data_IF_590864271519
#
_entry.id   IF_590864271519
#
_cell.length_a   1.000
_cell.length_b   1.000
_cell.length_c   1.000
_cell.angle_alpha   90.00
_cell.angle_beta   90.00
_cell.angle_gamma   90.00
#
_symmetry.space_group_name_H-M   'P 1'
#
loop_
_entity.id
_entity.type
_entity.pdbx_description
1 polymer ?
#
# COMPACT_ATOMS: atom_id res chain seq x y z
N UNK A 1 23.01 -32.80 7.58
CA UNK A 1 22.64 -31.60 8.73
C UNK A 1 22.73 -30.57 8.51
N UNK A 2 23.31 -29.88 7.06
CA UNK A 2 23.37 -28.67 6.71
C UNK A 2 21.32 -27.91 6.55
N UNK A 3 21.14 -28.41 5.99
CA UNK A 3 19.27 -28.18 5.79
C UNK A 3 18.55 -28.76 6.78
N UNK A 4 19.12 -29.22 7.81
CA UNK A 4 17.62 -29.07 8.93
C UNK A 4 18.25 -27.96 9.47
N UNK A 5 19.32 -27.67 9.76
CA UNK A 5 19.41 -26.30 10.86
C UNK A 5 18.72 -25.20 10.55
N UNK A 6 18.91 -24.74 8.88
CA UNK A 6 18.16 -23.89 7.91
C UNK A 6 16.80 -24.18 8.10
N UNK A 7 16.24 -25.26 8.21
CA UNK A 7 14.33 -25.75 8.67
C UNK A 7 14.44 -25.29 9.75
N UNK A 8 14.62 -24.92 11.00
CA UNK A 8 14.70 -24.64 12.22
C UNK A 8 13.84 -22.91 12.19
N UNK A 9 15.07 -22.17 11.91
CA UNK A 9 14.62 -20.90 11.47
C UNK A 9 13.72 -20.65 9.93
N UNK A 10 12.94 -21.43 9.31
CA UNK A 10 11.91 -21.33 8.08
C UNK A 10 10.63 -20.60 8.75
N UNK A 11 10.37 -19.76 8.43
CA UNK A 11 8.93 -19.41 8.81
C UNK A 11 7.92 -20.11 8.64
N UNK A 12 7.99 -21.22 7.94
CA UNK A 12 7.19 -22.06 6.80
C UNK A 12 7.13 -23.41 7.69
N UNK A 13 6.38 -24.40 8.07
CA UNK A 13 6.03 -25.49 8.48
C UNK A 13 6.77 -26.57 7.70
N UNK A 14 6.31 -26.66 6.85
CA UNK A 14 6.61 -27.64 5.96
C UNK A 14 6.83 -27.34 4.33
N UNK A 15 7.65 -28.09 3.50
CA UNK A 15 7.40 -27.83 1.83
C UNK A 15 6.75 -27.08 1.46
N UNK A 16 5.53 -27.41 1.28
CA UNK A 16 4.50 -26.92 0.61
C UNK A 16 3.88 -25.68 0.95
N UNK A 17 4.00 -25.47 2.57
CA UNK A 17 3.15 -23.90 2.79
C UNK A 17 4.47 -23.04 2.39
N UNK A 18 5.95 -23.43 2.46
CA UNK A 18 7.35 -23.08 1.83
C UNK A 18 7.00 -22.71 -0.06
N UNK A 19 6.47 -23.72 -0.67
CA UNK A 19 5.67 -23.69 -2.18
C UNK A 19 4.97 -22.03 -2.25
N UNK A 20 3.57 -22.40 -1.57
CA UNK A 20 2.71 -21.55 -1.56
C UNK A 20 3.26 -20.16 -0.59
N UNK A 21 4.29 -19.80 -0.36
CA UNK A 21 4.65 -18.64 0.38
C UNK A 21 5.86 -18.42 -0.88
N UNK A 22 6.35 -19.05 -1.79
CA UNK A 22 7.18 -18.28 -2.74
C UNK A 22 6.17 -17.85 -3.66
N UNK A 23 5.27 -18.74 -4.01
CA UNK A 23 4.41 -18.43 -5.44
C UNK A 23 3.64 -16.93 -5.20
N UNK A 24 3.70 -16.48 -3.67
CA UNK A 24 2.68 -15.07 -3.26
C UNK A 24 3.79 -13.94 -2.97
N UNK A 25 5.11 -14.02 -2.99
CA UNK A 25 6.37 -14.04 -3.35
C UNK A 25 6.31 -13.26 -4.20
N UNK A 26 6.52 -14.12 -5.17
CA UNK A 26 6.54 -14.14 -6.94
C UNK A 26 5.72 -12.94 -7.99
N UNK A 27 4.70 -12.83 -7.45
CA UNK A 27 3.46 -11.93 -7.94
C UNK A 27 4.26 -10.69 -8.26
N UNK A 28 4.21 -10.35 -9.07
CA UNK A 28 4.47 -8.87 -9.20
C UNK A 28 3.11 -8.50 -10.24
N UNK A 29 2.84 -7.22 -10.04
CA UNK A 29 2.13 -6.42 -10.32
C UNK A 29 1.96 -6.83 -12.36
N UNK A 30 3.00 -6.89 -12.84
CA UNK A 30 3.55 -7.57 -14.64
C UNK A 30 3.40 -8.56 -14.52
N UNK A 31 2.92 -9.71 -13.63
CA UNK A 31 2.67 -11.00 -13.62
C UNK A 31 1.55 -11.51 -14.41
N UNK A 32 1.61 -12.81 -15.58
CA UNK A 32 0.88 -12.85 -16.58
C UNK A 32 -0.48 -13.29 -15.89
N UNK A 33 -1.92 -13.14 -15.59
CA UNK A 33 -2.71 -13.34 -15.08
C UNK A 33 -3.24 -14.67 -15.42
N UNK A 34 -2.74 -15.10 -16.38
CA UNK A 34 -3.35 -16.54 -16.62
C UNK A 34 -2.26 -17.86 -15.79
N UNK A 35 -1.49 -17.26 -16.10
CA UNK A 35 -0.38 -18.60 -15.42
C UNK A 35 -0.61 -18.37 -13.96
N UNK A 36 -0.49 -17.54 -13.44
CA UNK A 36 -1.10 -17.13 -12.09
C UNK A 36 -2.34 -18.27 -11.73
N UNK A 37 -3.51 -17.72 -12.11
CA UNK A 37 -4.45 -18.55 -11.93
C UNK A 37 -3.91 -20.02 -12.32
N UNK A 38 -3.67 -20.20 -13.08
CA UNK A 38 -3.12 -21.50 -13.39
C UNK A 38 -2.42 -22.47 -12.45
N UNK A 39 -1.16 -21.49 -12.00
CA UNK A 39 -0.41 -21.69 -10.72
C UNK A 39 -0.99 -21.86 -9.42
N UNK A 40 -2.04 -21.28 -9.17
CA UNK A 40 -2.78 -21.07 -8.22
C UNK A 40 -3.71 -22.60 -8.21
N UNK A 41 -4.67 -22.67 -9.13
CA UNK A 41 -5.22 -24.17 -9.21
C UNK A 41 -4.63 -25.57 -8.57
N UNK A 42 -3.41 -25.17 -9.08
CA UNK A 42 -2.54 -26.09 -9.32
C UNK A 42 -1.98 -26.21 -7.58
N UNK A 43 -2.01 -25.38 -6.79
CA UNK A 43 -1.51 -25.00 -5.15
C UNK A 43 -2.81 -25.57 -4.58
N UNK A 44 -4.10 -25.23 -4.95
CA UNK A 44 -5.25 -25.69 -4.84
C UNK A 44 -5.74 -27.03 -4.88
N UNK A 45 -5.22 -27.61 -5.55
CA UNK A 45 -5.40 -29.40 -6.00
C UNK A 45 -4.71 -29.94 -5.16
N UNK A 46 -2.91 -29.35 -4.92
CA UNK A 46 -2.09 -29.59 -4.01
C UNK A 46 -2.67 -30.10 -2.73
N UNK A 47 -2.75 -29.38 -1.99
CA UNK A 47 -3.18 -28.92 -0.37
C UNK A 47 -4.45 -27.31 -0.67
N UNK A 48 -5.07 -27.53 -0.71
CA UNK A 48 -6.23 -26.22 -0.11
C UNK A 48 -6.26 -25.39 0.85
N UNK A 49 -6.00 -26.31 1.59
CA UNK A 49 -6.18 -26.20 3.51
C UNK A 49 -5.14 -25.27 3.94
N UNK A 50 -3.44 -25.95 3.37
CA UNK A 50 -2.68 -25.26 3.28
C UNK A 50 -2.30 -24.08 2.81
N UNK A 51 -3.18 -24.11 1.84
CA UNK A 51 -3.00 -22.70 1.31
C UNK A 51 -3.67 -21.74 1.99
N UNK A 52 -5.18 -21.79 1.83
CA UNK A 52 -5.88 -20.84 3.19
C UNK A 52 -5.20 -20.48 4.17
N UNK A 53 -4.85 -21.31 4.68
CA UNK A 53 -4.32 -21.12 6.37
C UNK A 53 -2.75 -20.95 6.07
N UNK A 54 -2.24 -20.13 4.76
CA UNK A 54 -1.36 -20.16 4.85
C UNK A 54 -1.77 -18.14 4.36
N UNK A 55 -2.66 -17.77 3.35
CA UNK A 55 -3.53 -16.46 3.36
C UNK A 55 -3.70 -15.76 4.77
N UNK A 56 -4.30 -17.02 5.61
CA UNK A 56 -4.51 -16.03 6.65
C UNK A 56 -3.79 -15.65 7.34
N UNK A 57 -2.48 -16.08 8.10
CA UNK A 57 -1.33 -15.76 8.38
C UNK A 57 -1.23 -14.72 7.80
N UNK A 58 -0.89 -15.01 6.32
CA UNK A 58 -0.12 -13.28 5.91
C UNK A 58 -0.79 -12.14 6.14
N UNK A 59 -2.13 -12.75 5.29
CA UNK A 59 -2.92 -11.18 5.14
C UNK A 59 -3.77 -10.76 5.50
N UNK A 60 -4.32 -11.55 6.76
CA UNK A 60 -5.38 -11.38 8.10
C UNK A 60 -4.60 -11.19 9.46
N UNK A 61 -3.32 -11.42 8.87
CA UNK A 61 -2.18 -11.37 10.58
C UNK A 61 -2.75 -11.86 11.84
N UNK A 62 -3.62 -13.16 11.72
CA UNK A 62 -4.20 -13.54 13.22
C UNK A 62 -3.09 -14.10 14.22
N UNK A 63 -3.20 -13.57 15.47
CA UNK A 63 -2.13 -13.83 16.03
C UNK A 63 -1.79 -14.98 17.04
N UNK A 64 -2.81 -15.99 16.49
CA UNK A 64 -2.93 -17.37 17.16
C UNK A 64 -2.37 -18.09 15.97
N UNK A 65 -2.04 -17.67 14.91
CA UNK A 65 -1.45 -18.94 13.66
C UNK A 65 0.02 -19.08 13.82
N UNK A 66 0.59 -19.03 14.97
CA UNK A 66 1.80 -19.50 15.48
C UNK A 66 2.26 -20.61 14.94
N UNK A 67 3.65 -20.42 14.43
CA UNK A 67 4.47 -22.06 13.67
C UNK A 67 3.85 -23.14 14.46
N UNK A 68 3.88 -23.34 15.62
CA UNK A 68 3.46 -24.41 16.50
C UNK A 68 1.88 -24.92 16.17
N UNK A 69 0.93 -24.05 16.15
CA UNK A 69 -0.52 -24.22 15.73
C UNK A 69 -0.70 -24.51 14.56
N UNK A 70 -0.37 -23.83 13.39
CA UNK A 70 -0.10 -24.42 12.19
C UNK A 70 0.16 -25.84 11.98
N UNK A 71 1.36 -26.18 12.46
CA UNK A 71 1.64 -27.40 12.53
C UNK A 71 0.70 -28.45 12.99
N UNK A 72 0.53 -27.99 14.31
CA UNK A 72 -0.79 -29.05 14.93
C UNK A 72 -1.70 -28.95 13.84
N UNK A 73 -2.66 -28.23 13.52
CA UNK A 73 -3.21 -28.09 12.42
C UNK A 73 -3.78 -28.98 11.57
N UNK A 74 -2.10 -28.94 10.88
CA UNK A 74 -1.63 -29.92 9.40
C UNK A 74 -1.76 -31.66 9.88
N UNK A 75 -1.40 -31.73 11.00
CA UNK A 75 -1.65 -32.93 11.66
C UNK A 75 -3.05 -33.28 11.78
N UNK A 76 -3.96 -31.99 12.44
CA UNK A 76 -5.37 -32.99 12.36
C UNK A 76 -6.31 -32.33 11.13
N UNK A 77 -5.28 -32.06 10.37
CA UNK A 77 -6.13 -32.35 9.13
C UNK A 77 -5.50 -33.67 8.47
N UNK A 78 -4.34 -34.47 8.50
CA UNK A 78 -4.26 -35.66 8.31
C UNK A 78 -4.87 -36.92 8.96
N UNK A 79 -5.44 -36.39 10.04
CA UNK A 79 -6.28 -37.58 10.64
C UNK A 79 -8.00 -37.37 10.25
N UNK A 80 -8.47 -36.53 9.79
CA UNK A 80 -9.15 -36.05 8.85
C UNK A 80 -9.35 -36.72 7.85
N UNK A 81 -8.25 -36.89 6.94
CA UNK A 81 -7.59 -37.04 5.45
C UNK A 81 -8.12 -38.98 6.23
N UNK A 82 -7.43 -39.41 6.80
CA UNK A 82 -7.29 -40.84 7.30
C UNK A 82 -9.28 -41.56 7.70
N UNK A 83 -9.53 -40.68 8.35
CA UNK A 83 -10.96 -40.94 8.72
C UNK A 83 -11.78 -40.39 7.31
N UNK A 84 -11.75 -39.44 6.98
CA UNK A 84 -12.53 -39.28 5.47
C UNK A 84 -12.75 -40.42 4.14
N UNK A 85 -11.07 -41.07 4.13
CA UNK A 85 -11.00 -42.13 3.33
C UNK A 85 -10.88 -43.06 3.42
N UNK A 86 -11.46 -43.29 5.19
CA UNK A 86 -12.21 -44.57 5.50
C UNK A 86 -14.02 -44.88 5.01
N UNK A 87 -14.39 -43.58 5.72
CA UNK A 87 -15.82 -43.20 5.19
C UNK A 87 -16.39 -43.23 3.78
N UNK A 88 -15.30 -43.05 3.16
CA UNK A 88 -15.58 -42.78 1.20
C UNK A 88 -14.76 -44.18 0.67
N UNK A 89 -14.61 -45.29 1.52
CA UNK A 89 -13.84 -46.18 0.48
C UNK A 89 -14.49 -46.80 -0.15
N UNK A 90 -14.15 -46.90 -1.55
CA UNK A 90 -14.71 -47.85 -2.67
C UNK A 90 -15.40 -46.68 -3.56
N UNK A 91 -15.98 -45.57 -3.08
CA UNK A 91 -16.70 -44.54 -3.76
C UNK A 91 -15.87 -44.22 -4.98
N UNK A 92 -16.09 -44.37 -6.30
CA UNK A 92 -15.45 -44.07 -7.63
C UNK A 92 -15.97 -43.01 -8.70
N UNK A 93 -16.85 -43.21 -8.30
CA UNK A 93 -17.78 -42.08 -8.89
C UNK A 93 -17.77 -40.64 -8.57
N UNK A 94 -18.20 -39.31 -9.44
CA UNK A 94 -17.80 -38.11 -8.31
C UNK A 94 -18.97 -37.76 -8.12
N UNK A 95 -19.84 -38.12 -8.26
CA UNK A 95 -21.26 -37.59 -7.88
C UNK A 95 -21.70 -38.53 -6.24
N UNK A 96 -20.83 -39.48 -6.66
CA UNK A 96 -21.24 -40.55 -5.36
C UNK A 96 -20.31 -39.73 -4.17
N UNK A 97 -18.44 -39.93 -4.74
CA UNK A 97 -17.76 -39.32 -3.94
C UNK A 97 -18.21 -37.77 -3.15
N UNK A 98 -18.89 -36.65 -3.60
CA UNK A 98 -19.72 -35.49 -3.37
C UNK A 98 -20.64 -35.97 -1.98
N UNK A 99 -21.69 -36.99 -2.35
CA UNK A 99 -22.57 -37.30 -1.34
C UNK A 99 -21.86 -38.18 -0.19
N UNK A 100 -20.74 -38.85 -0.82
CA UNK A 100 -19.78 -39.06 1.12
C UNK A 100 -19.79 -38.23 1.61
N UNK A 101 -18.90 -36.80 1.28
CA UNK A 101 -18.28 -35.69 1.50
C UNK A 101 -19.65 -34.71 2.88
N UNK A 102 -20.58 -35.25 1.35
CA UNK A 102 -21.88 -34.42 2.14
C UNK A 102 -22.59 -34.97 3.52
N UNK A 103 -22.09 -36.22 3.44
CA UNK A 103 -22.81 -37.01 4.77
C UNK A 103 -21.85 -37.04 5.70
N UNK A 104 -20.11 -37.00 5.81
CA UNK A 104 -19.29 -36.77 6.71
C UNK A 104 -19.59 -35.30 7.27
N UNK A 105 -19.74 -34.76 6.10
CA UNK A 105 -20.05 -33.42 7.08
C UNK A 105 -21.29 -32.50 7.23
N UNK A 106 -21.68 -32.94 7.40
CA UNK A 106 -23.20 -32.86 7.32
C UNK A 106 -23.68 -32.44 9.15
N UNK A 107 -23.99 -31.37 8.98
CA UNK A 107 -24.09 -30.39 10.85
C UNK A 107 -25.02 -31.46 11.35
N UNK A 108 -24.01 -31.96 13.09
CA UNK A 108 -24.65 -32.40 13.77
C UNK A 108 -24.16 -34.00 13.56
N UNK A 109 -23.08 -34.33 12.76
CA UNK A 109 -22.05 -35.35 12.71
C UNK A 109 -21.36 -34.77 13.56
N UNK A 110 -20.01 -35.11 12.17
CA UNK A 110 -18.47 -34.30 12.85
C UNK A 110 -18.57 -32.67 12.26
N UNK A 111 -18.88 -32.23 11.90
CA UNK A 111 -19.42 -31.15 11.46
C UNK A 111 -20.48 -30.13 12.50
N UNK A 112 -20.20 -29.11 12.54
CA UNK A 112 -20.90 -27.70 13.69
C UNK A 112 -21.15 -26.58 12.87
N UNK A 113 -22.04 -25.83 12.50
CA UNK A 113 -21.99 -24.69 11.52
C UNK A 113 -22.01 -23.57 12.39
N UNK A 114 -21.11 -22.52 13.00
CA UNK A 114 -21.30 -21.61 13.47
C UNK A 114 -20.61 -20.13 12.25
N UNK A 115 -21.88 -19.42 12.41
CA UNK A 115 -21.71 -17.88 11.65
C UNK A 115 -20.11 -17.23 11.93
N UNK A 116 -19.09 -16.62 11.21
CA UNK A 116 -17.91 -16.31 11.66
C UNK A 116 -17.02 -17.31 12.46
N UNK A 117 -17.06 -18.47 12.34
CA UNK A 117 -15.59 -19.43 13.15
C UNK A 117 -14.63 -18.92 12.02
N UNK A 118 -13.60 -19.26 12.74
CA UNK A 118 -12.10 -19.43 12.52
C UNK A 118 -11.28 -20.87 11.77
N UNK A 119 -10.48 -20.70 11.26
CA UNK A 119 -9.84 -22.35 11.33
C UNK A 119 -9.45 -23.15 11.86
N UNK A 120 -9.13 -22.11 12.95
CA UNK A 120 -8.35 -23.26 14.22
C UNK A 120 -9.49 -23.84 15.29
N UNK A 121 -11.05 -23.52 14.87
CA UNK A 121 -11.94 -23.86 15.21
C UNK A 121 -12.49 -25.51 13.98
N UNK A 122 -12.64 -25.44 12.90
CA UNK A 122 -12.50 -26.31 11.72
C UNK A 122 -12.06 -27.09 11.79
N UNK A 123 -10.02 -26.83 12.18
CA UNK A 123 -9.23 -27.91 12.25
C UNK A 123 -8.33 -28.37 12.88
N UNK A 124 -9.73 -28.61 13.91
CA UNK A 124 -9.38 -29.43 15.33
C UNK A 124 -9.44 -30.88 14.71
N UNK A 125 -8.72 -31.75 15.96
CA UNK A 125 -8.67 -33.31 15.52
C UNK A 125 -10.37 -34.21 15.50
N UNK A 126 -10.82 -34.45 14.39
CA UNK A 126 -11.98 -34.98 14.26
C UNK A 126 -12.72 -36.09 15.51
N UNK A 127 -11.31 -36.49 16.00
CA UNK A 127 -11.83 -37.88 16.94
C UNK A 127 -12.21 -37.13 18.12
N UNK A 128 -11.54 -35.89 18.63
CA UNK A 128 -12.10 -35.70 19.69
C UNK A 128 -12.93 -35.26 20.17
N UNK A 129 -13.27 -34.11 18.82
CA UNK A 129 -14.10 -32.93 19.05
C UNK A 129 -14.84 -32.63 17.90
N UNK A 130 -16.24 -31.89 17.47
CA UNK A 130 -16.81 -31.58 16.02
C UNK A 130 -16.04 -30.39 15.63
N UNK A 131 -16.03 -30.40 14.23
CA UNK A 131 -15.65 -29.29 13.45
C UNK A 131 -16.30 -28.07 13.18
N UNK A 132 -15.90 -27.01 13.63
CA UNK A 132 -16.42 -25.85 13.58
C UNK A 132 -16.14 -24.94 12.90
N UNK A 133 -17.26 -24.49 11.95
CA UNK A 133 -16.85 -23.66 10.12
C UNK A 133 -17.86 -22.84 10.21
N UNK A 134 -18.16 -21.87 9.33
CA UNK A 134 -18.31 -20.75 8.65
C UNK A 134 -18.38 -21.34 6.84
N UNK A 135 -19.60 -20.61 6.12
CA UNK A 135 -19.80 -20.71 5.18
C UNK A 135 -18.89 -21.53 4.14
N UNK A 136 -17.62 -20.19 4.67
CA UNK A 136 -16.66 -20.22 3.61
C UNK A 136 -15.65 -21.23 3.87
N UNK A 137 -15.58 -21.66 4.75
CA UNK A 137 -14.18 -22.58 5.43
C UNK A 137 -15.48 -24.18 5.16
N UNK A 138 -16.42 -24.27 5.17
CA UNK A 138 -17.25 -25.68 5.19
C UNK A 138 -16.51 -25.65 3.20
N UNK A 139 -17.26 -24.72 2.66
CA UNK A 139 -16.67 -24.78 0.80
C UNK A 139 -15.77 -25.33 0.55
N UNK A 140 -14.86 -24.29 1.68
CA UNK A 140 -13.43 -24.83 1.33
C UNK A 140 -12.94 -26.08 1.58
N UNK A 141 -13.46 -27.10 2.50
CA UNK A 141 -13.05 -28.33 3.08
C UNK A 141 -13.53 -29.31 2.28
N UNK A 142 -14.98 -29.16 1.77
CA UNK A 142 -15.41 -29.73 0.25
C UNK A 142 -14.98 -29.59 -0.76
N UNK A 143 -14.06 -28.75 -0.94
CA UNK A 143 -13.29 -29.25 -2.48
C UNK A 143 -11.82 -29.11 -2.06
N UNK A 144 -11.49 -29.21 -1.13
CA UNK A 144 -9.73 -29.76 -0.40
C UNK A 144 -10.42 -31.50 -0.01
N UNK A 145 -11.56 -31.72 0.20
CA UNK A 145 -12.04 -33.03 0.23
C UNK A 145 -12.24 -33.89 -0.93
N UNK A 146 -12.76 -33.19 -2.15
CA UNK A 146 -13.26 -33.46 -3.55
C UNK A 146 -11.67 -33.82 -4.25
N UNK A 147 -10.57 -32.39 -3.85
CA UNK A 147 -9.61 -32.29 -4.48
C UNK A 147 -8.49 -33.40 -4.39
N UNK A 148 -8.86 -34.54 -3.18
CA UNK A 148 -7.81 -35.43 -3.02
C UNK A 148 -8.03 -36.80 -3.82
N UNK A 149 -9.14 -36.49 -4.74
CA UNK A 149 -9.22 -37.62 -5.77
C UNK A 149 -9.89 -37.69 -6.92
N UNK A 150 -10.26 -36.18 -7.20
CA UNK A 150 -10.58 -35.70 -8.42
C UNK A 150 -10.19 -34.34 -9.03
N UNK A 151 -10.20 -33.56 -10.18
CA UNK A 151 -9.47 -32.32 -10.65
C UNK A 151 -10.66 -31.00 -9.47
N UNK A 152 -9.79 -30.44 -8.73
CA UNK A 152 -10.80 -29.23 -7.94
C UNK A 152 -11.32 -28.71 -9.21
N UNK A 153 -11.20 -28.06 -10.37
CA UNK A 153 -11.33 -27.37 -11.67
C UNK A 153 -12.46 -28.37 -12.35
N UNK A 154 -13.49 -29.28 -11.38
CA UNK A 154 -14.83 -29.86 -11.96
C UNK A 154 -15.56 -29.65 -10.88
N UNK A 155 -15.32 -28.42 -9.90
CA UNK A 155 -15.98 -27.30 -9.02
C UNK A 155 -15.77 -26.05 -9.60
N UNK A 156 -16.53 -25.42 -9.42
CA UNK A 156 -17.54 -24.47 -9.64
C UNK A 156 -17.79 -23.32 -8.06
N UNK A 157 -17.46 -22.23 -7.92
CA UNK A 157 -18.51 -21.16 -7.00
C UNK A 157 -20.07 -21.10 -7.97
N UNK A 158 -20.90 -20.67 -7.42
CA UNK A 158 -22.12 -20.39 -7.01
C UNK A 158 -22.24 -19.37 -6.14
N UNK A 159 -22.86 -17.84 -6.81
CA UNK A 159 -22.45 -16.65 -5.95
C UNK A 159 -24.23 -16.94 -6.04
N UNK A 160 -24.73 -16.40 -5.08
CA UNK A 160 -26.07 -16.47 -4.88
C UNK A 160 -26.86 -14.77 -4.02
N UNK A 161 -27.69 -14.56 -3.89
CA UNK A 161 -28.29 -13.52 -2.86
C UNK A 161 -27.42 -13.75 -1.45
N UNK A 162 -26.63 -13.43 -1.12
CA UNK A 162 -25.85 -13.65 0.45
C UNK A 162 -25.36 -14.41 0.91
N UNK A 163 -25.35 -15.36 -0.40
CA UNK A 163 -24.98 -17.20 0.02
C UNK A 163 -23.45 -17.35 -1.32
N UNK A 164 -23.13 -18.64 -0.67
CA UNK A 164 -21.73 -19.10 -1.77
C UNK A 164 -22.04 -20.51 -1.72
N UNK A 165 -22.40 -21.36 -2.41
CA UNK A 165 -22.49 -22.99 -2.57
C UNK A 165 -21.35 -23.36 -3.76
N UNK A 166 -20.77 -24.28 -3.66
CA UNK A 166 -20.48 -25.25 -4.79
C UNK A 166 -20.91 -25.40 -5.54
N UNK A 167 -20.45 -25.76 -7.08
CA UNK A 167 -21.63 -26.39 -8.20
C UNK A 167 -20.60 -27.37 -9.15
N UNK A 168 -21.10 -28.09 -9.59
CA UNK A 168 -20.16 -29.48 -10.32
C UNK A 168 -21.62 -29.76 -11.19
N UNK A 169 -21.12 -30.15 -12.73
CA UNK A 169 -22.15 -30.95 -13.65
C UNK A 169 -23.61 -30.63 -13.20
N UNK A 170 -23.76 -28.73 -13.21
CA UNK A 170 -25.32 -29.08 -12.82
C UNK A 170 -25.84 -28.83 -11.49
N UNK A 171 -25.27 -29.32 -10.86
CA UNK A 171 -26.16 -29.44 -9.68
C UNK A 171 -25.17 -28.40 -8.48
N UNK A 172 -25.74 -27.53 -7.57
CA UNK A 172 -25.55 -27.60 -6.59
C UNK A 172 -25.38 -28.03 -5.64
N UNK A 173 -24.46 -27.80 -4.69
CA UNK A 173 -23.48 -28.46 -3.25
C UNK A 173 -23.62 -27.46 -2.26
N UNK A 174 -24.90 -27.88 -1.45
CA UNK A 174 -25.01 -26.21 -0.56
C UNK A 174 -24.52 -27.17 0.66
N UNK A 175 -22.94 -26.85 0.90
CA UNK A 175 -21.84 -27.32 1.94
C UNK A 175 -22.23 -27.03 3.51
N UNK A 176 -23.00 -26.05 3.58
CA UNK A 176 -23.47 -25.81 5.28
C UNK A 176 -24.88 -26.52 5.68
N UNK A 177 -25.62 -27.40 4.52
CA UNK A 177 -26.10 -28.90 5.36
C UNK A 177 -26.47 -29.62 5.05
N UNK A 178 -25.22 -30.16 3.83
CA UNK A 178 -24.86 -31.54 3.60
C UNK A 178 -26.00 -31.88 2.10
N UNK A 179 -26.33 -31.04 1.67
CA UNK A 179 -27.35 -31.46 0.06
C UNK A 179 -27.28 -31.21 -0.88
N UNK A 180 -27.70 -31.55 -2.21
CA UNK A 180 -28.35 -31.16 -2.84
C UNK A 180 -29.03 -30.10 -3.71
N UNK A 181 -28.86 -29.29 -4.18
CA UNK A 181 -29.99 -28.20 -4.34
C UNK A 181 -30.25 -27.22 -5.83
N UNK A 182 -31.15 -26.80 -6.65
CA UNK A 182 -31.07 -26.19 -7.68
C UNK A 182 -32.24 -25.08 -7.57
N UNK A 183 -30.57 -24.27 -7.18
CA UNK A 183 -30.91 -22.61 -7.28
C UNK A 183 -31.21 -21.86 -8.56
N UNK A 184 -32.61 -21.56 -9.02
CA UNK A 184 -32.60 -20.83 -10.60
C UNK A 184 -32.22 -19.71 -10.31
N UNK A 185 -32.06 -18.76 -9.18
CA UNK A 185 -31.48 -16.98 -8.90
C UNK A 185 -30.24 -17.13 -8.51
N UNK A 186 -29.20 -16.84 -9.31
CA UNK A 186 -27.82 -16.64 -8.78
C UNK A 186 -27.13 -15.39 -9.96
N UNK A 187 -25.94 -15.08 -8.99
CA UNK A 187 -25.18 -13.83 -10.03
C UNK A 187 -24.21 -14.56 -11.01
N UNK A 188 -23.95 -15.34 -10.17
CA UNK A 188 -22.88 -15.82 -10.97
C UNK A 188 -22.15 -16.73 -10.84
N UNK A 189 -21.45 -17.82 -12.13
CA UNK A 189 -20.85 -19.12 -11.70
C UNK A 189 -19.57 -18.89 -12.15
N UNK A 190 -18.44 -19.09 -11.19
CA UNK A 190 -17.22 -18.76 -11.58
C UNK A 190 -16.48 -19.76 -11.06
N UNK A 191 -14.92 -19.93 -11.20
CA UNK A 191 -14.48 -21.13 -11.59
C UNK A 191 -13.91 -20.95 -9.96
N UNK A 192 -13.71 -22.83 -9.45
CA UNK A 192 -13.29 -22.62 -8.13
C UNK A 192 -12.10 -21.62 -7.51
N UNK A 193 -10.92 -21.18 -8.38
CA UNK A 193 -10.62 -20.16 -7.67
C UNK A 193 -10.65 -19.12 -7.12
N UNK A 194 -11.99 -18.68 -7.64
CA UNK A 194 -12.34 -17.56 -6.80
C UNK A 194 -12.49 -17.73 -5.43
N UNK A 195 -12.56 -18.60 -5.01
CA UNK A 195 -12.89 -18.44 -3.59
C UNK A 195 -11.23 -18.15 -2.51
N UNK A 196 -10.00 -17.83 -3.52
CA UNK A 196 -9.07 -17.43 -3.13
C UNK A 196 -9.21 -16.06 -2.14
N UNK A 197 -9.96 -15.36 -3.99
CA UNK A 197 -10.30 -13.62 -4.13
C UNK A 197 -11.22 -13.43 -3.15
N UNK A 198 -12.61 -14.50 -2.63
CA UNK A 198 -13.15 -14.16 -1.88
C UNK A 198 -12.64 -13.61 -0.57
N UNK A 199 -11.61 -14.62 -0.42
CA UNK A 199 -11.20 -15.18 1.32
C UNK A 199 -9.77 -13.91 1.44
N UNK A 200 -9.37 -13.43 0.22
CA UNK A 200 -8.34 -12.44 -0.03
C UNK A 200 -9.36 -10.92 0.52
N UNK A 201 -10.76 -10.89 -0.25
CA UNK A 201 -11.23 -9.33 0.07
C UNK A 201 -12.10 -9.59 1.73
N UNK A 202 -12.11 -10.93 2.08
CA UNK A 202 -12.92 -10.59 3.48
C UNK A 202 -12.23 -9.91 4.14
N UNK A 203 -12.68 -8.99 5.24
CA UNK A 203 -12.22 -8.85 6.42
C UNK A 203 -13.27 -8.50 7.57
N UNK A 204 -14.45 -9.45 7.46
CA UNK A 204 -15.57 -9.21 8.53
C UNK A 204 -15.23 -10.50 9.93
N UNK A 205 -14.20 -10.95 10.02
CA UNK A 205 -13.74 -11.47 10.91
C UNK A 205 -13.51 -10.40 12.92
N UNK A 206 -14.90 -10.19 13.00
CA UNK A 206 -14.83 -9.03 14.20
C UNK A 206 -14.48 -10.36 15.90
N UNK A 207 -14.44 -11.04 15.44
CA UNK A 207 -14.09 -12.13 16.40
C UNK A 207 -12.85 -12.26 17.09
N UNK A 208 -12.00 -12.17 16.21
CA UNK A 208 -10.06 -12.28 16.38
C UNK A 208 -9.44 -11.19 16.38
N UNK A 209 -8.53 -11.89 17.69
CA UNK A 209 -7.55 -11.07 17.44
C UNK A 209 -6.62 -10.91 16.57
N UNK A 210 -6.82 -9.84 15.60
CA UNK A 210 -5.85 -9.42 14.64
C UNK A 210 -4.83 -8.30 14.83
N UNK A 211 -3.21 -8.65 14.53
CA UNK A 211 -1.91 -7.66 14.94
C UNK A 211 -2.71 -6.15 13.95
N UNK A 212 -1.40 -5.44 13.87
CA UNK A 212 -1.78 -4.53 12.99
C UNK A 212 -1.65 -4.70 11.69
N UNK A 213 -2.52 -4.57 10.87
CA UNK A 213 -1.97 -4.84 9.50
C UNK A 213 -1.50 -3.90 8.93
N UNK A 214 -0.61 -3.96 8.29
CA UNK A 214 0.58 -2.72 7.66
C UNK A 214 -0.20 -2.65 6.37
N UNK A 215 -1.15 -1.01 5.76
CA UNK A 215 -1.38 -0.89 5.16
C UNK A 215 -0.67 -1.25 3.41
N UNK A 216 0.03 -1.41 3.38
CA UNK A 216 0.66 -2.44 2.50
C UNK A 216 0.46 -3.54 1.98
N UNK A 217 0.02 -4.07 3.03
CA UNK A 217 -0.35 -5.64 2.84
C UNK A 217 -1.71 -5.95 2.71
N UNK A 218 -2.43 -4.47 3.04
CA UNK A 218 -3.90 -4.51 2.45
C UNK A 218 -4.02 -4.36 0.77
N UNK A 219 -3.33 -3.28 0.34
CA UNK A 219 -2.74 -2.84 -0.88
C UNK A 219 -2.43 -4.45 -2.15
N UNK A 220 -1.20 -4.72 -1.13
CA UNK A 220 -0.61 -6.89 -1.92
C UNK A 220 -2.68 -7.15 -2.34
N UNK A 221 -3.11 -7.64 -1.40
CA UNK A 221 -4.47 -8.26 -1.32
C UNK A 221 -5.24 -7.89 -2.28
N UNK A 222 -5.32 -6.89 -2.40
CA UNK A 222 -6.26 -6.29 -3.36
C UNK A 222 -5.82 -6.42 -4.68
N UNK A 223 -4.45 -5.91 -5.18
CA UNK A 223 -3.60 -6.57 -6.11
C UNK A 223 -3.51 -7.98 -6.91
N UNK A 224 -3.50 -8.67 -5.56
CA UNK A 224 -3.68 -10.62 -5.90
C UNK A 224 -5.15 -10.68 -6.27
N UNK A 225 -6.04 -10.05 -5.43
CA UNK A 225 -7.49 -10.51 -5.85
C UNK A 225 -7.88 -9.84 -7.27
N UNK A 226 -6.96 -8.93 -7.62
CA UNK A 226 -7.71 -7.66 -8.86
C UNK A 226 -6.75 -8.77 -10.22
N UNK A 227 -5.81 -9.79 -9.71
CA UNK A 227 -4.88 -10.07 -10.34
C UNK A 227 -5.99 -11.34 -11.11
N UNK A 228 -6.43 -12.08 -10.14
CA UNK A 228 -6.52 -13.71 -9.93
C UNK A 228 -8.09 -13.33 -10.36
N UNK A 229 -8.96 -12.73 -9.87
CA UNK A 229 -10.07 -12.66 -10.20
C UNK A 229 -10.90 -12.39 -11.47
N UNK A 230 -12.31 -13.06 -11.49
CA UNK A 230 -12.90 -12.68 -12.88
C UNK A 230 -13.76 -11.15 -12.55
N UNK A 231 -14.05 -11.44 -10.95
CA UNK A 231 -15.44 -10.13 -11.21
C UNK A 231 -14.21 -8.79 -11.00
N UNK A 232 -13.78 -8.10 -12.27
CA UNK A 232 -12.73 -6.75 -12.33
C UNK A 232 -13.45 -5.91 -11.65
N UNK A 233 -14.80 -5.87 -12.19
CA UNK A 233 -15.34 -4.55 -11.18
C UNK A 233 -15.27 -4.24 -9.86
N UNK A 234 -15.49 -5.50 -9.07
CA UNK A 234 -15.76 -5.47 -7.28
C UNK A 234 -13.95 -4.79 -6.91
N UNK A 235 -12.85 -6.18 -7.43
CA UNK A 235 -11.72 -6.34 -7.48
C UNK A 235 -11.10 -4.84 -7.68
N UNK A 236 -11.40 -3.98 -8.52
CA UNK A 236 -10.99 -2.39 -9.01
C UNK A 236 -11.35 -1.69 -8.01
N UNK A 237 -12.95 -1.62 -7.81
CA UNK A 237 -13.48 -0.69 -6.76
C UNK A 237 -12.09 -1.09 -5.32
N UNK A 238 -12.29 -2.34 -5.17
CA UNK A 238 -11.42 -2.47 -3.19
C UNK A 238 -10.06 -2.07 -4.28
N UNK A 239 -9.70 -2.38 -5.04
CA UNK A 239 -8.19 -1.98 -5.32
C UNK A 239 -7.58 -0.55 -5.47
N UNK A 240 -8.59 0.10 -5.80
CA UNK A 240 -8.73 1.65 -6.14
C UNK A 240 -8.92 2.20 -4.20
N UNK A 241 -9.56 1.54 -3.74
CA UNK A 241 -9.71 2.00 -2.51
C UNK A 241 -8.93 1.99 -1.12
N UNK A 242 -7.94 0.62 -1.78
CA UNK A 242 -6.83 -0.02 -1.15
C UNK A 242 -5.31 1.42 -1.56
N UNK A 243 -5.72 1.71 -2.71
CA UNK A 243 -4.54 2.65 -2.82
C UNK A 243 -5.06 4.18 -2.47
N UNK A 244 -6.00 4.79 -2.40
CA UNK A 244 -6.46 5.92 -1.60
C UNK A 244 -6.12 5.72 0.17
N UNK A 245 -6.44 5.06 0.33
CA UNK A 245 -6.15 5.08 2.09
C UNK A 245 -4.81 4.94 2.17
N UNK A 246 -3.97 4.09 1.58
CA UNK A 246 -2.07 3.82 1.49
C UNK A 246 -2.23 5.33 1.25
N UNK A 247 -2.11 5.95 0.04
CA UNK A 247 -1.69 6.89 -0.38
C UNK A 247 -2.01 8.33 0.58
N UNK A 248 -3.26 8.44 1.20
CA UNK A 248 -3.82 9.43 2.02
C UNK A 248 -3.13 9.02 3.42
N UNK A 249 -2.90 8.18 3.91
CA UNK A 249 -1.83 8.03 5.27
C UNK A 249 -0.81 7.72 5.06
N UNK A 250 -0.05 7.28 4.00
CA UNK A 250 1.28 7.80 3.40
C UNK A 250 1.68 9.30 3.48
N UNK A 251 0.98 9.99 2.65
CA UNK A 251 0.78 11.68 3.33
C UNK A 251 0.71 12.04 4.29
N UNK A 252 -0.45 12.13 5.11
CA UNK A 252 -0.13 12.31 6.67
C UNK A 252 1.27 12.32 7.74
N UNK A 253 1.78 11.07 7.26
CA UNK A 253 3.03 10.35 7.62
C UNK A 253 4.39 11.01 7.14
N UNK A 254 3.95 12.06 6.38
CA UNK A 254 4.92 12.63 5.52
C UNK A 254 5.65 12.11 4.64
N UNK A 255 5.43 11.03 4.12
CA UNK A 255 5.91 9.86 3.07
C UNK A 255 5.67 10.19 1.40
N UNK A 256 5.87 11.76 0.75
CA UNK A 256 5.23 12.40 0.25
C UNK A 256 5.53 11.11 -1.31
N UNK A 257 6.76 11.06 -1.27
CA UNK A 257 7.30 10.32 -2.72
C UNK A 257 6.22 9.02 -2.66
N UNK A 258 5.96 7.97 -1.72
CA UNK A 258 5.26 6.75 -1.59
C UNK A 258 3.89 6.69 -1.93
N UNK A 259 3.17 8.45 -1.10
CA UNK A 259 1.97 8.87 -1.13
C UNK A 259 1.38 8.91 -2.99
N UNK A 260 2.32 10.01 -3.42
CA UNK A 260 2.53 9.95 -5.00
C UNK A 260 2.44 8.85 -5.82
N UNK A 261 3.40 7.82 -5.10
CA UNK A 261 3.43 6.38 -6.45
C UNK A 261 2.25 6.02 -5.94
N UNK A 262 1.65 5.85 -4.85
CA UNK A 262 0.19 5.29 -4.74
C UNK A 262 -1.25 5.56 -5.49
N UNK A 263 -1.39 7.40 -4.84
CA UNK A 263 -2.22 7.83 -5.98
C UNK A 263 -2.24 7.84 -7.41
N UNK A 264 -0.66 8.28 -8.09
CA UNK A 264 -0.66 7.84 -9.35
C UNK A 264 -1.08 6.21 -10.03
N UNK A 265 -0.90 5.79 -9.25
CA UNK A 265 -1.79 3.95 -9.71
C UNK A 265 -3.67 4.18 -9.41
N UNK A 266 -3.73 4.83 -8.58
CA UNK A 266 -5.23 5.22 -8.54
C UNK A 266 -5.77 6.41 -9.42
N UNK A 267 -5.12 6.83 -9.97
CA UNK A 267 -5.56 7.94 -10.95
C UNK A 267 -6.10 9.49 -10.87
N UNK A 268 -6.06 9.46 -9.41
CA UNK A 268 -6.59 10.27 -8.85
C UNK A 268 -5.99 11.95 -9.12
N UNK A 269 -6.13 12.69 -10.12
CA UNK A 269 -5.34 13.87 -9.85
C UNK A 269 -5.51 15.15 -9.02
N UNK A 270 -6.84 14.59 -8.46
CA UNK A 270 -6.69 15.86 -7.22
C UNK A 270 -6.05 15.42 -6.01
N UNK A 271 -5.86 14.40 -5.63
CA UNK A 271 -5.02 13.37 -4.77
C UNK A 271 -3.65 13.85 -4.91
N UNK A 272 -3.45 13.74 -5.91
CA UNK A 272 -1.61 13.95 -6.51
C UNK A 272 -1.75 15.00 -6.63
N UNK A 273 -2.32 16.54 -6.80
CA UNK A 273 -2.18 17.59 -6.76
C UNK A 273 -1.82 18.16 -5.37
N UNK A 274 -3.01 17.15 -4.19
CA UNK A 274 -2.49 17.79 -3.17
C UNK A 274 -2.13 17.02 -2.34
N UNK A 275 -0.87 16.18 -2.51
CA UNK A 275 0.00 15.48 -1.82
C UNK A 275 1.52 16.22 -2.44
N UNK A 276 1.32 16.36 -3.50
CA UNK A 276 2.46 17.82 -4.36
C UNK A 276 2.56 18.87 -3.85
N UNK A 277 1.62 19.46 -3.25
CA UNK A 277 1.33 20.91 -2.54
C UNK A 277 2.02 20.56 -1.29
N UNK A 278 1.04 19.67 -0.46
CA UNK A 278 1.47 19.37 0.79
C UNK A 278 2.83 18.96 1.14
N UNK A 279 3.42 17.98 0.29
CA UNK A 279 5.01 18.25 0.21
C UNK A 279 6.16 19.83 -0.46
N UNK A 280 5.50 20.49 -1.07
CA UNK A 280 5.72 21.82 -1.17
C UNK A 280 6.11 22.53 -0.25
N UNK A 281 5.02 23.06 0.82
CA UNK A 281 4.47 23.14 1.93
C UNK A 281 5.59 22.63 3.18
N UNK A 282 5.39 21.32 3.27
CA UNK A 282 6.51 20.46 3.97
C UNK A 282 7.59 21.11 4.15
N UNK A 283 8.39 21.17 2.95
CA UNK A 283 9.44 21.42 2.66
C UNK A 283 9.79 22.76 2.78
N UNK A 284 8.91 23.82 2.64
CA UNK A 284 9.37 25.02 2.47
C UNK A 284 8.85 25.38 3.73
N UNK A 285 8.65 24.99 5.41
CA UNK A 285 9.13 24.56 6.38
C UNK A 285 9.78 24.72 7.26
N UNK A 286 10.89 23.32 6.01
CA UNK A 286 12.26 22.74 6.45
C UNK A 286 13.15 23.63 6.11
N UNK A 287 13.01 24.76 5.24
CA UNK A 287 13.86 25.73 4.53
C UNK A 287 14.59 25.07 3.45
N UNK A 288 14.00 23.59 3.27
CA UNK A 288 14.67 23.03 1.92
C UNK A 288 14.13 23.70 0.95
N UNK A 289 14.42 24.65 0.26
CA UNK A 289 14.05 25.30 -0.70
C UNK A 289 14.01 24.64 -2.33
N UNK A 290 14.91 23.71 -2.18
CA UNK A 290 15.11 22.95 -3.38
C UNK A 290 13.84 21.60 -3.98
N UNK A 291 13.57 21.28 -2.70
CA UNK A 291 12.38 19.92 -2.73
C UNK A 291 11.41 20.77 -2.45
N UNK A 292 10.88 21.94 -2.04
CA UNK A 292 9.98 22.78 -1.73
C UNK A 292 9.44 23.13 -3.27
N UNK A 293 10.55 24.22 -4.14
CA UNK A 293 10.55 24.07 -5.33
C UNK A 293 10.18 22.75 -6.58
N UNK A 294 10.84 21.67 -5.88
CA UNK A 294 10.47 20.42 -7.06
C UNK A 294 9.11 20.31 -6.80
N UNK A 295 8.42 19.76 -5.49
CA UNK A 295 7.19 19.51 -5.75
C UNK A 295 6.15 20.58 -5.39
N UNK A 296 5.85 22.01 -5.48
CA UNK A 296 5.44 23.10 -5.80
C UNK A 296 5.19 23.27 -7.64
N UNK A 297 6.32 22.73 -8.26
CA UNK A 297 6.01 23.08 -9.64
C UNK A 297 5.53 21.89 -10.16
N UNK A 298 5.16 20.68 -9.56
CA UNK A 298 4.20 19.60 -10.09
C UNK A 298 2.54 19.47 -9.11
N UNK A 299 2.79 20.67 -8.81
CA UNK A 299 1.34 20.29 -7.89
C UNK A 299 0.45 21.68 -8.51
N UNK A 300 0.98 22.55 -9.39
CA UNK A 300 -0.01 23.47 -9.92
C UNK A 300 -0.22 24.88 -9.16
N UNK A 301 -0.10 24.86 -8.06
CA UNK A 301 -0.31 26.02 -6.93
C UNK A 301 1.15 26.92 -7.29
N UNK A 302 0.36 27.75 -8.07
CA UNK A 302 1.76 29.19 -8.29
C UNK A 302 1.37 29.82 -6.97
N UNK A 303 0.94 29.83 -6.47
CA UNK A 303 0.83 31.27 -5.04
C UNK A 303 1.89 30.18 -4.59
N UNK A 304 1.79 28.75 -3.93
CA UNK A 304 3.04 28.31 -3.32
C UNK A 304 4.54 28.43 -3.93
N UNK A 305 4.34 28.39 -5.04
CA UNK A 305 5.91 28.69 -6.14
C UNK A 305 6.47 30.05 -5.73
N UNK A 306 5.68 30.98 -5.85
CA UNK A 306 5.96 32.57 -5.37
C UNK A 306 6.33 33.10 -4.07
N UNK A 307 5.63 32.42 -3.00
CA UNK A 307 6.03 31.76 -1.87
C UNK A 307 7.23 31.21 -1.68
N UNK A 308 7.54 30.47 -2.35
CA UNK A 308 8.76 29.72 -2.45
C UNK A 308 10.22 30.57 -2.86
N UNK A 309 9.59 31.26 -3.37
CA UNK A 309 10.73 32.03 -4.46
C UNK A 309 10.81 33.22 -3.66
N UNK A 310 10.01 34.19 -2.85
CA UNK A 310 9.98 34.66 -1.58
C UNK A 310 11.02 34.62 -0.53
N UNK A 311 10.65 33.63 -0.01
CA UNK A 311 11.40 33.17 0.89
C UNK A 311 12.73 32.29 0.90
N UNK A 312 13.32 31.87 -0.30
CA UNK A 312 14.81 32.26 -1.21
C UNK A 312 15.13 33.47 -0.76
N UNK A 313 14.49 34.44 -1.74
CA UNK A 313 14.95 35.58 -1.93
C UNK A 313 15.17 36.51 -0.15
N UNK A 314 14.60 35.88 0.87
CA UNK A 314 14.59 36.72 2.04
C UNK A 314 16.12 35.25 3.23
N UNK A 315 15.74 34.50 2.46
CA UNK A 315 17.15 33.73 3.18
C UNK A 315 18.37 34.49 2.68
N UNK A 316 18.63 34.75 1.37
CA UNK A 316 19.45 35.25 1.06
C UNK A 316 19.77 36.86 1.40
N UNK A 317 18.52 37.46 1.75
CA UNK A 317 18.73 38.53 2.10
C UNK A 317 19.42 38.70 3.97
N UNK A 318 18.95 38.30 4.60
CA UNK A 318 19.17 37.79 5.98
C UNK A 318 20.59 37.02 6.23
N UNK A 319 21.31 36.68 4.72
CA UNK A 319 22.35 36.07 5.02
C UNK A 319 23.49 37.26 3.98
N UNK A 320 22.71 38.17 4.25
CA UNK A 320 23.38 39.75 3.29
C UNK A 320 24.50 39.40 1.79
N UNK A 321 24.05 37.76 1.52
CA UNK A 321 24.24 37.71 0.06
C UNK A 321 22.86 38.82 -0.54
N UNK A 322 23.37 39.83 -0.94
CA UNK A 322 22.23 40.87 -1.63
C UNK A 322 21.88 40.61 -3.00
N UNK A 323 22.90 40.19 -3.56
CA UNK A 323 23.12 39.42 -5.12
C UNK A 323 22.32 38.76 -5.32
N UNK A 324 22.48 37.44 -5.04
CA UNK A 324 21.38 36.80 -4.90
C UNK A 324 20.24 36.60 -4.65
N UNK A 325 19.98 37.37 -3.04
CA UNK A 325 18.55 38.22 -3.18
C UNK A 325 18.00 38.68 -3.91
N UNK A 326 18.25 39.41 -4.75
CA UNK A 326 18.20 40.30 -5.89
C UNK A 326 17.51 39.60 -7.22
N UNK A 327 18.35 38.43 -7.70
CA UNK A 327 18.07 37.51 -8.30
C UNK A 327 16.35 36.96 -7.93
N UNK A 328 15.90 36.65 -6.90
CA UNK A 328 15.15 35.76 -6.56
C UNK A 328 13.68 37.33 -6.69
N UNK A 329 14.10 38.44 -5.98
CA UNK A 329 13.00 39.10 -5.82
C UNK A 329 12.49 39.55 -7.15
N UNK A 330 13.08 39.87 -8.21
CA UNK A 330 13.58 40.55 -9.38
C UNK A 330 12.46 39.38 -10.26
N UNK A 331 12.93 38.09 -10.16
CA UNK A 331 11.95 37.14 -10.76
C UNK A 331 11.03 36.94 -10.08
N UNK A 332 10.38 37.81 -9.24
CA UNK A 332 8.69 37.95 -8.68
C UNK A 332 8.35 39.28 -8.88
N UNK A 333 9.23 40.35 -9.66
CA UNK A 333 8.82 41.82 -9.68
C UNK A 333 8.47 42.53 -8.26
N UNK A 334 9.08 42.11 -7.07
CA UNK A 334 9.54 42.67 -6.19
C UNK A 334 10.15 43.87 -5.94
N UNK A 335 9.76 44.78 -6.73
CA UNK A 335 10.42 46.18 -6.73
C UNK A 335 11.51 46.48 -5.17
N UNK A 336 10.52 46.29 -4.92
CA UNK A 336 10.96 46.71 -2.82
C UNK A 336 11.70 46.35 -2.02
N UNK A 337 11.63 45.21 -2.71
CA UNK A 337 12.87 44.11 -1.63
C UNK A 337 14.50 44.05 -2.51
N UNK A 338 14.06 44.41 -4.08
CA UNK A 338 15.65 45.08 -4.71
C UNK A 338 15.95 46.03 -4.52
N UNK A 339 14.77 47.24 -3.94
CA UNK A 339 15.62 48.38 -3.34
C UNK A 339 16.37 48.34 -1.86
N UNK A 340 15.54 47.45 -1.07
CA UNK A 340 15.90 47.66 -0.02
C UNK A 340 17.30 46.52 0.38
N UNK A 341 17.64 45.22 -0.85
CA UNK A 341 18.67 44.62 -0.75
C UNK A 341 20.32 45.52 -1.35
N UNK A 342 19.64 46.62 -2.42
CA UNK A 342 20.56 47.36 -2.87
C UNK A 342 21.46 48.18 -1.64
N UNK A 343 20.42 48.64 -0.75
CA UNK A 343 20.42 49.87 0.16
C UNK A 343 21.32 48.73 1.62
N UNK A 344 21.02 47.79 1.77
CA UNK A 344 21.50 46.72 2.29
C UNK A 344 23.08 46.40 1.85
N UNK A 345 23.22 46.60 0.91
CA UNK A 345 24.54 46.32 -0.11
C UNK A 345 25.55 47.81 0.35
N UNK A 346 25.00 48.81 0.02
CA UNK A 346 25.26 50.56 0.07
C UNK A 346 25.75 49.94 2.11
N UNK A 347 24.68 49.96 2.46
CA UNK A 347 25.19 49.72 4.00
C UNK A 347 26.07 49.12 4.28
N UNK A 348 26.39 48.41 4.17
CA UNK A 348 27.83 47.84 4.44
C UNK A 348 28.88 48.32 3.72
N UNK A 349 28.96 48.85 2.79
CA UNK A 349 30.14 49.64 2.37
C UNK A 349 30.30 50.82 2.73
N UNK A 350 28.85 51.41 3.56
CA UNK A 350 29.09 52.47 3.85
C UNK A 350 29.75 52.08 5.54
N UNK A 351 29.71 51.12 6.04
CA UNK A 351 30.20 51.04 7.04
C UNK A 351 31.97 50.21 6.98
N UNK A 352 32.35 49.99 5.98
CA UNK A 352 33.79 49.84 5.35
C UNK A 352 33.99 51.10 5.30
N UNK A 353 33.58 52.16 5.11
CA UNK A 353 34.11 53.24 5.31
C UNK A 353 33.63 54.40 5.82
N UNK A 354 33.12 54.33 7.01
CA UNK A 354 32.94 54.93 8.28
C UNK A 354 34.31 55.67 9.02
N UNK A 355 35.00 54.96 8.67
CA UNK A 355 36.10 55.44 9.55
C UNK A 355 37.12 56.58 8.82
N UNK A 356 36.72 57.04 7.47
CA UNK A 356 37.91 57.81 6.55
C UNK A 356 37.46 59.04 7.23
N UNK A 357 38.03 60.08 7.53
CA UNK A 357 38.31 61.41 7.76
C UNK A 357 38.96 62.28 7.11
N UNK A 358 39.53 61.83 6.14
CA UNK A 358 40.29 62.73 5.40
C UNK A 358 40.22 62.86 3.69
N UNK A 359 40.49 63.74 3.27
CA UNK A 359 40.37 62.89 1.48
C UNK A 359 41.08 62.61 0.65
N UNK A 360 42.80 63.08 1.51
CA UNK A 360 43.44 61.91 1.63
C UNK A 360 43.20 60.42 1.54
N UNK A 361 42.46 59.87 2.54
CA UNK A 361 42.13 58.08 3.21
C UNK A 361 41.00 58.28 2.24
N UNK A 362 40.35 59.33 1.57
CA UNK A 362 38.32 58.70 0.87
C UNK A 362 39.42 58.06 -0.57
N UNK A 363 40.67 59.13 -1.06
CA UNK A 363 40.95 58.69 -2.27
C UNK A 363 40.98 57.20 -2.82
N UNK A 364 41.54 56.41 -1.28
CA UNK A 364 42.02 55.17 -1.16
C UNK A 364 40.66 54.54 -1.41
N UNK A 365 39.57 54.49 -1.21
CA UNK A 365 38.25 53.97 -1.40
C UNK A 365 37.47 54.72 -2.57
N UNK A 366 37.69 55.58 -3.34
CA UNK A 366 37.21 56.14 -5.05
C UNK A 366 36.04 54.68 -5.42
N UNK A 367 36.68 53.48 -5.31
CA UNK A 367 36.19 52.52 -6.11
C UNK A 367 34.86 52.34 -5.19
N UNK A 368 34.83 52.52 -4.01
CA UNK A 368 33.76 51.84 -3.03
C UNK A 368 32.61 52.86 -2.88
N UNK A 369 33.18 54.13 -3.50
CA UNK A 369 32.05 55.26 -3.17
C UNK A 369 31.68 55.37 -4.75
N UNK A 370 32.01 54.69 -5.33
CA UNK A 370 31.37 54.58 -7.11
C UNK A 370 30.37 53.56 -6.81
N UNK A 371 30.76 52.36 -6.40
CA UNK A 371 29.64 51.43 -6.29
C UNK A 371 28.67 51.61 -4.88
N UNK A 372 28.71 52.41 -3.77
CA UNK A 372 27.95 53.25 -3.24
C UNK A 372 26.99 54.13 -3.95
N UNK A 373 27.71 54.54 -4.93
CA UNK A 373 26.98 56.32 -5.47
C UNK A 373 26.10 55.02 -6.91
N UNK A 374 26.31 53.97 -7.63
CA UNK A 374 25.64 52.82 -8.38
C UNK A 374 24.56 52.49 -7.44
N UNK A 375 24.58 51.82 -6.37
CA UNK A 375 23.78 51.28 -5.57
C UNK A 375 22.23 51.85 -5.12
N UNK A 376 22.73 53.37 -5.16
CA UNK A 376 22.03 54.27 -3.99
C UNK A 376 20.94 55.01 -5.90
N UNK A 377 21.64 55.14 -6.43
CA UNK A 377 21.02 55.40 -7.81
C UNK A 377 20.17 54.46 -8.36
N UNK A 378 20.43 53.07 -8.03
CA UNK A 378 19.59 52.74 -8.63
C UNK A 378 18.62 51.99 -7.54
N UNK A 379 18.78 52.61 -6.50
CA UNK A 379 17.66 52.11 -5.50
C UNK A 379 16.62 53.55 -5.68
N UNK A 380 17.19 54.57 -5.77
CA UNK A 380 16.15 55.83 -5.86
C UNK A 380 16.52 56.61 -4.54
N UNK A 381 17.20 56.24 -3.87
CA UNK A 381 17.64 57.07 -2.62
C UNK A 381 18.46 58.81 -2.99
N UNK A 382 17.82 59.44 -2.98
CA UNK A 382 18.45 61.10 -3.48
C UNK A 382 19.46 61.41 -2.31
N UNK A 383 18.73 61.17 -1.32
CA UNK A 383 19.36 61.75 -0.20
C UNK A 383 21.05 60.97 -0.18
N UNK A 384 21.14 59.60 0.21
CA UNK A 384 22.23 58.59 0.05
C UNK A 384 23.34 59.15 -1.85
N UNK A 385 22.40 58.91 -2.78
CA UNK A 385 23.26 59.85 -4.19
C UNK A 385 24.02 61.38 -3.79
N UNK A 386 23.26 62.00 -3.01
CA UNK A 386 23.96 63.34 -2.96
C UNK A 386 25.35 63.09 -1.76
N UNK A 387 24.94 62.19 -0.60
CA UNK A 387 26.10 62.53 0.38
C UNK A 387 27.16 61.74 -0.52
N UNK A 388 27.01 60.57 -1.43
CA UNK A 388 29.00 59.96 -1.85
C UNK A 388 28.72 60.98 -3.19
N UNK A 389 28.34 62.20 -4.13
CA UNK A 389 28.52 62.59 -5.22
C UNK A 389 29.56 63.74 -3.74
N UNK A 390 28.48 64.14 -3.45
CA UNK A 390 29.96 65.51 -2.17
C UNK A 390 31.36 64.71 -2.51
N UNK A 391 31.68 63.44 -1.74
CA UNK A 391 32.72 63.09 -1.51
C UNK A 391 33.40 62.90 -2.32
N UNK A 392 32.64 61.99 -3.37
CA UNK A 392 33.40 62.32 -4.84
C UNK A 392 34.11 62.99 -5.66
N UNK A 393 32.98 64.49 -5.48
CA UNK A 393 33.62 65.80 -5.77
C UNK A 393 34.95 66.27 -5.08
N UNK A 394 35.36 65.47 -3.95
CA UNK A 394 36.40 66.11 -3.12
C UNK A 394 37.43 65.22 -3.89
N UNK A 395 37.61 64.18 -3.63
CA UNK A 395 38.18 63.25 -4.38
C UNK A 395 39.11 63.07 -5.46
#
# INVERSE_FOLDING_TARGET
>A
MFKWLLNLFSPYVNPFERKVGRFFKNIKSTSNPFAVQQELAKLMQENLVVLDLFMEKKYKNYKYLKKSVRRQMYKNVEVLNKEFDQHAAGTLEKKKYVEAIMSYLKPGSHYQYEKAANFGKLLKDPTKEPLIGDCNQIVTLYAYLYSRKFPITDLQIKILPGHVCLHMDGHDIEATNGTFQEYKEFEHILPITEIISTNLLDTTDMTEETGEIDPRTIVKRAQLAYMISSMKDLVTKNLNVSYRNLGIMLMDRQKFDSAIFFLEKLGDQSLISTAYRNAGVFYLNKKDFRRASHYAGKSGDEKLKTTIIRNQGVAFYNKKDYKKAISYFQQMGDLEMVRACKMGEYSLLAKRVSGVKTVADAKKYRSTYQHMLELATAAGDENAVASVRDVLGKI
#
